data_IF_889007528294
#
_entry.id   IF_889007528294
#
_cell.length_a   1.000
_cell.length_b   1.000
_cell.length_c   1.000
_cell.angle_alpha   90.00
_cell.angle_beta   90.00
_cell.angle_gamma   90.00
#
_symmetry.space_group_name_H-M   'P 1'
#
loop_
_entity.id
_entity.type
_entity.pdbx_description
1 polymer ?
#
# COMPACT_ATOMS: atom_id res chain seq x y z
N UNK A 1 14.75 -8.20 9.03
CA UNK A 1 14.70 -6.85 8.53
C UNK A 1 16.40 -6.23 9.17
N UNK A 2 17.09 -6.03 9.78
CA UNK A 2 18.28 -5.29 10.18
C UNK A 2 19.03 -6.04 9.57
N UNK A 3 19.44 -7.47 9.33
CA UNK A 3 20.16 -8.69 8.85
C UNK A 3 20.42 -8.01 6.89
N UNK A 4 19.22 -7.46 6.60
CA UNK A 4 19.30 -6.95 5.34
C UNK A 4 18.76 -5.47 5.07
N UNK A 5 19.34 -4.87 6.36
CA UNK A 5 19.92 -3.03 5.84
C UNK A 5 18.34 -2.62 6.19
N UNK A 6 17.14 -3.10 6.63
CA UNK A 6 16.23 -2.18 7.04
C UNK A 6 15.89 -1.42 8.41
N UNK A 7 15.84 -0.54 8.30
CA UNK A 7 16.25 0.61 9.82
C UNK A 7 14.62 1.14 9.99
N UNK A 8 13.71 1.71 9.09
CA UNK A 8 12.21 2.11 9.51
C UNK A 8 11.15 0.81 8.83
N UNK A 9 10.27 0.71 9.46
CA UNK A 9 9.47 -0.11 8.86
C UNK A 9 8.11 0.28 9.07
N UNK A 10 6.74 0.59 8.19
CA UNK A 10 5.45 0.76 8.39
C UNK A 10 5.02 -0.47 8.69
N UNK A 11 4.03 -0.35 9.83
CA UNK A 11 3.58 -1.21 10.48
C UNK A 11 2.01 -1.07 9.82
N UNK A 12 1.57 -2.35 9.39
CA UNK A 12 0.08 -1.93 8.65
C UNK A 12 -0.71 -2.94 10.16
N UNK A 13 -1.86 -2.24 10.88
CA UNK A 13 -3.10 -3.02 11.51
C UNK A 13 -3.38 -4.40 10.75
N UNK A 14 -3.17 -5.43 11.84
CA UNK A 14 -3.62 -7.20 11.49
C UNK A 14 -5.18 -7.23 11.33
N UNK A 15 -6.13 -7.34 10.32
CA UNK A 15 -7.12 -7.59 10.17
C UNK A 15 -8.08 -8.25 11.04
N UNK A 16 -7.08 -9.16 11.84
CA UNK A 16 -8.10 -10.09 12.71
C UNK A 16 -8.00 -9.51 13.73
N UNK A 17 -7.36 -8.02 14.40
CA UNK A 17 -7.64 -7.17 15.18
C UNK A 17 -9.00 -6.38 14.96
N UNK A 18 -9.06 -6.21 13.64
CA UNK A 18 -10.39 -5.27 12.99
C UNK A 18 -9.56 -4.20 13.57
N UNK A 19 -10.67 -3.15 14.59
CA UNK A 19 -10.71 -1.89 14.62
C UNK A 19 -9.50 -1.30 16.03
N UNK A 20 -9.30 -2.84 16.80
CA UNK A 20 -8.47 -2.61 17.57
C UNK A 20 -6.74 -2.32 17.37
N UNK A 21 -6.57 -1.24 17.53
CA UNK A 21 -4.89 -0.75 17.01
C UNK A 21 -4.30 -0.65 17.49
N UNK A 22 -4.31 -1.14 19.09
CA UNK A 22 -3.28 -0.80 20.61
C UNK A 22 -2.52 -1.89 20.15
N UNK A 23 -2.25 -2.93 19.81
CA UNK A 23 -1.09 -3.69 19.50
C UNK A 23 0.06 -3.10 18.93
N UNK A 24 -0.53 -3.13 17.58
CA UNK A 24 0.77 -1.78 16.59
C UNK A 24 1.04 -0.56 17.34
N UNK A 25 -0.03 0.60 17.95
CA UNK A 25 0.27 1.35 19.31
C UNK A 25 1.25 1.24 19.94
N UNK A 26 1.42 0.04 20.96
CA UNK A 26 2.30 -0.70 21.56
C UNK A 26 3.68 -0.85 21.25
N UNK A 27 3.66 -1.79 19.76
CA UNK A 27 4.84 -1.60 19.02
C UNK A 27 5.53 -0.17 18.47
N UNK A 28 5.01 0.67 18.46
CA UNK A 28 5.31 1.94 17.89
C UNK A 28 6.36 2.42 19.27
N UNK A 29 5.24 2.48 20.08
CA UNK A 29 5.87 3.08 21.42
C UNK A 29 7.01 2.50 22.16
N UNK A 30 7.29 1.33 21.75
CA UNK A 30 8.46 0.44 22.25
C UNK A 30 9.83 0.64 21.59
N UNK A 31 9.38 1.31 20.36
CA UNK A 31 10.58 1.71 19.69
C UNK A 31 10.43 2.88 18.61
N UNK A 32 10.61 3.73 19.44
CA UNK A 32 10.46 5.48 18.75
C UNK A 32 11.42 5.32 17.74
N UNK A 33 10.81 6.04 16.31
CA UNK A 33 11.84 6.20 15.58
C UNK A 33 12.01 5.37 14.37
N UNK A 34 11.75 4.11 14.65
CA UNK A 34 11.40 2.44 13.97
C UNK A 34 10.32 2.80 13.11
N UNK A 35 9.26 3.07 13.73
CA UNK A 35 8.19 2.73 13.29
C UNK A 35 6.83 3.32 12.87
N UNK A 36 6.35 3.60 11.95
CA UNK A 36 4.75 4.30 11.37
C UNK A 36 4.17 3.29 10.53
N UNK A 37 2.62 3.62 11.64
CA UNK A 37 1.51 2.83 11.65
C UNK A 37 0.73 3.10 10.23
N UNK A 38 -0.08 2.42 9.61
CA UNK A 38 -1.08 2.17 9.27
C UNK A 38 -2.65 1.41 9.64
N UNK A 39 -3.18 2.40 10.33
CA UNK A 39 -4.27 1.97 11.17
C UNK A 39 -5.68 1.22 10.19
N UNK A 40 -6.69 0.72 11.29
CA UNK A 40 -7.61 0.23 10.82
C UNK A 40 -9.04 1.23 11.44
N UNK A 41 -10.05 1.87 10.96
CA UNK A 41 -10.88 2.36 11.52
C UNK A 41 -12.54 1.62 10.95
N UNK A 42 -13.56 1.82 12.04
CA UNK A 42 -14.85 1.45 11.84
C UNK A 42 -15.40 2.53 10.14
N UNK A 43 -15.11 2.13 9.15
CA UNK A 43 -16.15 3.26 8.44
C UNK A 43 -17.37 3.15 8.24
N UNK A 44 -18.43 2.39 8.94
CA UNK A 44 -19.46 2.49 9.69
C UNK A 44 -19.86 3.35 10.76
N UNK A 45 -18.84 3.50 11.55
CA UNK A 45 -19.26 4.59 12.68
C UNK A 45 -19.44 6.09 12.43
N UNK A 46 -20.55 6.39 12.78
CA UNK A 46 -21.17 8.13 13.10
C UNK A 46 -19.60 8.97 12.62
N UNK A 47 -18.44 8.94 12.80
CA UNK A 47 -17.51 10.04 12.95
C UNK A 47 -16.27 9.05 12.60
N UNK A 48 -15.82 8.63 11.77
CA UNK A 48 -14.75 7.52 11.45
C UNK A 48 -13.13 8.36 11.31
N UNK A 49 -13.52 9.70 10.96
CA UNK A 49 -12.28 11.21 11.03
C UNK A 49 -12.01 11.36 12.55
N UNK A 50 -13.05 11.08 13.81
CA UNK A 50 -12.01 11.59 14.53
C UNK A 50 -11.25 10.16 15.31
N UNK A 51 -12.18 8.79 14.58
CA UNK A 51 -10.84 8.06 14.94
C UNK A 51 -9.68 7.98 14.53
N UNK A 52 -9.73 8.39 12.86
CA UNK A 52 -8.40 8.35 12.43
C UNK A 52 -7.83 9.42 12.92
N UNK A 53 -8.08 10.73 13.57
CA UNK A 53 -7.09 11.94 14.08
C UNK A 53 -6.46 11.48 15.34
N UNK A 54 -7.63 10.73 16.00
CA UNK A 54 -7.11 10.26 17.58
C UNK A 54 -5.86 9.23 17.27
N UNK A 55 -5.94 8.52 15.99
CA UNK A 55 -4.77 7.63 15.90
C UNK A 55 -3.42 8.11 15.17
N UNK A 56 -3.99 9.25 14.35
CA UNK A 56 -3.07 10.54 14.36
C UNK A 56 -1.74 10.94 14.80
N UNK A 57 -2.59 11.09 15.97
CA UNK A 57 -1.72 12.02 17.38
C UNK A 57 -0.37 11.14 18.11
N UNK A 58 -0.59 9.90 17.48
CA UNK A 58 -0.18 8.38 17.92
C UNK A 58 1.10 7.88 16.73
N UNK A 59 1.25 8.96 15.50
CA UNK A 59 2.52 8.08 14.93
C UNK A 59 1.67 7.71 13.46
N UNK A 60 -0.04 7.15 13.24
CA UNK A 60 -0.44 6.56 12.43
C UNK A 60 -0.28 7.70 11.38
N UNK A 61 0.29 7.43 10.24
CA UNK A 61 -0.02 8.04 9.17
C UNK A 61 -0.76 7.59 7.67
N UNK A 62 -1.34 6.08 7.79
CA UNK A 62 -2.52 5.83 6.98
C UNK A 62 -3.51 5.16 7.45
N UNK A 63 -4.56 4.52 6.97
CA UNK A 63 -5.83 3.85 7.17
C UNK A 63 -5.57 2.78 5.96
N UNK A 64 -5.94 1.50 6.58
CA UNK A 64 -6.34 0.42 5.54
C UNK A 64 -7.83 0.69 4.97
N UNK A 65 -8.01 0.26 4.13
CA UNK A 65 -9.50 0.10 3.73
C UNK A 65 -9.71 -0.15 2.60
N UNK A 66 -11.24 -1.35 2.66
CA UNK A 66 -11.66 -2.82 2.31
C UNK A 66 -13.15 -2.60 2.18
N UNK A 67 -13.85 -3.13 1.35
CA UNK A 67 -14.90 -3.30 1.03
C UNK A 67 -15.84 -4.16 1.87
N UNK A 68 -15.21 -5.47 2.64
CA UNK A 68 -15.40 -6.82 3.30
C UNK A 68 -16.65 -7.06 2.45
N UNK A 69 -17.81 -7.15 3.13
CA UNK A 69 -18.94 -7.94 2.16
C UNK A 69 -19.65 -7.23 1.38
N UNK A 70 -19.76 -5.76 1.21
CA UNK A 70 -20.33 -4.77 0.33
C UNK A 70 -19.38 -4.96 -0.73
N UNK A 71 -20.95 -4.77 -1.76
CA UNK A 71 -19.88 -4.27 -3.17
C UNK A 71 -18.90 -3.23 -3.36
N UNK A 72 -18.33 -2.66 -4.37
CA UNK A 72 -17.93 -1.66 -4.13
C UNK A 72 -18.09 -0.24 -4.63
N UNK A 73 -19.67 -0.01 -5.27
CA UNK A 73 -20.01 1.41 -5.36
C UNK A 73 -20.89 1.35 -4.12
N UNK A 74 -21.40 0.38 -3.20
CA UNK A 74 -22.08 0.89 -2.00
C UNK A 74 -20.77 1.22 -1.36
N UNK A 75 -19.90 0.24 -0.98
CA UNK A 75 -18.27 0.72 -0.21
C UNK A 75 -18.28 2.23 -0.24
N UNK A 76 -17.62 2.33 -1.53
CA UNK A 76 -17.00 3.68 -1.85
C UNK A 76 -18.12 4.92 -1.78
N UNK A 77 -19.76 4.83 -1.90
CA UNK A 77 -20.42 5.49 -2.15
C UNK A 77 -20.97 6.20 -0.71
N UNK A 78 -20.60 4.77 0.67
CA UNK A 78 -20.82 5.24 2.02
C UNK A 78 -20.38 6.65 2.59
N UNK A 79 -21.05 7.52 3.09
CA UNK A 79 -20.45 8.69 4.11
C UNK A 79 -19.52 8.42 4.63
N UNK A 80 -19.17 7.00 5.26
CA UNK A 80 -18.10 6.97 5.60
C UNK A 80 -16.63 6.98 5.07
N UNK A 81 -16.84 6.30 4.18
CA UNK A 81 -15.84 6.76 2.79
C UNK A 81 -15.87 8.08 2.89
N UNK A 82 -16.40 8.78 2.70
CA UNK A 82 -16.60 10.20 1.87
C UNK A 82 -16.13 10.94 2.96
N UNK A 83 -16.39 11.04 4.31
CA UNK A 83 -15.60 11.68 5.40
C UNK A 83 -13.86 11.24 6.06
N UNK A 84 -14.11 10.00 5.91
CA UNK A 84 -12.46 8.91 5.45
C UNK A 84 -11.83 9.70 4.54
N UNK A 85 -11.97 9.67 3.62
CA UNK A 85 -11.22 10.44 2.10
C UNK A 85 -11.07 12.06 2.17
N UNK A 86 -12.19 12.77 2.78
CA UNK A 86 -12.59 13.95 2.96
C UNK A 86 -11.52 14.49 4.08
N UNK A 87 -11.08 13.42 4.87
CA UNK A 87 -10.14 13.55 6.21
C UNK A 87 -8.89 13.49 5.99
N UNK A 88 -8.50 12.04 5.22
CA UNK A 88 -7.12 11.97 4.74
C UNK A 88 -6.63 13.11 4.01
N UNK A 89 -7.06 13.69 3.04
CA UNK A 89 -6.87 14.68 2.44
C UNK A 89 -6.63 15.91 3.19
N UNK A 90 -7.16 16.40 3.56
CA UNK A 90 -7.07 17.77 5.17
C UNK A 90 -5.71 17.72 5.96
N UNK A 91 -5.86 16.07 6.42
CA UNK A 91 -5.00 16.06 7.40
C UNK A 91 -3.66 15.49 7.05
N UNK A 92 -3.69 15.43 5.50
CA UNK A 92 -2.12 14.73 5.01
C UNK A 92 -1.67 12.98 5.14
N UNK A 93 -2.94 12.47 5.46
CA UNK A 93 -2.76 10.73 5.97
C UNK A 93 -2.77 10.06 4.46
N UNK A 94 -2.27 8.83 4.67
CA UNK A 94 -2.68 7.96 3.44
C UNK A 94 -4.11 6.97 3.44
N UNK A 95 -4.82 6.95 2.56
CA UNK A 95 -6.02 5.88 2.61
C UNK A 95 -4.64 4.24 1.55
N UNK A 96 -4.87 3.49 2.61
CA UNK A 96 -4.52 2.16 1.35
C UNK A 96 -5.24 1.17 1.49
N UNK A 97 -5.86 1.19 0.22
CA UNK A 97 -7.10 0.21 -0.01
C UNK A 97 -6.19 -0.80 -0.79
N UNK A 98 -6.95 -2.10 0.12
CA UNK A 98 -6.63 -3.52 -0.16
C UNK A 98 -7.45 -4.08 -0.99
N UNK A 99 -7.58 -3.89 -2.17
CA UNK A 99 -8.91 -4.35 -3.31
C UNK A 99 -7.89 -4.74 -4.68
N UNK A 100 -8.86 -5.88 -5.27
CA UNK A 100 -8.09 -6.04 -6.36
C UNK A 100 -8.74 -5.10 -7.92
N UNK A 101 -8.61 -5.40 -9.38
CA UNK A 101 -8.80 -4.75 -10.44
C UNK A 101 -9.94 -3.79 -10.63
N UNK A 102 -11.08 -4.81 -10.19
CA UNK A 102 -12.45 -4.52 -9.93
C UNK A 102 -12.49 -2.88 -9.21
N UNK A 103 -11.85 -2.58 -8.27
CA UNK A 103 -12.42 -1.72 -7.66
C UNK A 103 -11.33 -0.12 -8.62
N UNK A 104 -10.68 -0.38 -9.24
CA UNK A 104 -9.59 0.76 -9.64
C UNK A 104 -10.99 1.67 -10.37
N UNK A 105 -11.84 1.50 -11.17
CA UNK A 105 -12.26 2.33 -11.44
C UNK A 105 -13.15 3.59 -10.53
N UNK A 106 -13.31 2.71 -9.52
CA UNK A 106 -14.53 3.60 -8.56
C UNK A 106 -13.27 4.27 -7.63
N UNK A 107 -12.24 3.96 -7.37
CA UNK A 107 -10.96 4.56 -6.86
C UNK A 107 -10.73 5.54 -7.96
N UNK A 108 -10.60 5.38 -9.06
CA UNK A 108 -10.10 6.64 -9.98
C UNK A 108 -11.28 7.17 -9.80
N UNK A 109 -13.00 7.80 -9.61
CA UNK A 109 -13.78 8.25 -9.19
C UNK A 109 -13.31 9.28 -8.11
N UNK A 110 -13.02 8.40 -6.86
CA UNK A 110 -12.67 9.15 -5.33
C UNK A 110 -11.52 9.71 -5.66
N UNK A 111 -10.18 9.60 -6.84
CA UNK A 111 -9.46 10.45 -6.54
C UNK A 111 -9.68 11.74 -7.16
N UNK A 112 -10.74 11.41 -7.95
CA UNK A 112 -10.82 13.09 -8.91
C UNK A 112 -12.22 13.51 -7.67
N UNK A 113 -12.98 13.22 -6.81
CA UNK A 113 -13.39 13.48 -6.07
C UNK A 113 -12.84 14.77 -4.69
N UNK A 114 -11.59 13.39 -4.52
CA UNK A 114 -11.11 14.37 -3.65
C UNK A 114 -9.68 14.36 -3.82
N UNK A 115 -9.10 15.25 -5.00
CA UNK A 115 -7.60 15.15 -5.29
C UNK A 115 -6.74 15.30 -4.02
N UNK A 116 -6.46 16.09 -3.46
CA UNK A 116 -5.63 15.89 -1.80
C UNK A 116 -5.25 14.64 -1.55
N UNK A 117 -6.34 13.89 -1.75
CA UNK A 117 -6.18 12.08 -0.62
C UNK A 117 -4.87 11.69 -0.98
N UNK A 118 -4.30 11.28 -0.38
CA UNK A 118 -2.93 10.23 -0.89
C UNK A 118 -3.52 8.69 -0.48
N UNK A 119 -3.52 8.40 -2.16
CA UNK A 119 -4.17 7.11 -1.84
C UNK A 119 -2.45 6.25 -1.81
N UNK A 120 -2.44 4.85 -1.04
CA UNK A 120 -1.30 4.10 -1.36
C UNK A 120 -1.89 2.63 -1.94
N UNK A 121 -1.67 2.20 -2.69
CA UNK A 121 -2.60 0.43 -3.42
C UNK A 121 -1.53 -0.36 -3.06
N UNK A 122 -2.62 -0.95 -2.32
CA UNK A 122 -1.49 -2.43 -1.85
C UNK A 122 -1.35 -3.32 -2.65
N UNK A 123 -0.36 -4.28 -2.49
CA UNK A 123 -0.04 -5.04 -3.90
C UNK A 123 -0.25 -4.94 -4.98
N UNK A 124 -0.09 -3.82 -5.91
CA UNK A 124 -0.34 -3.57 -6.95
C UNK A 124 -2.14 -3.65 -7.55
N UNK A 125 -2.68 -3.64 -6.34
CA UNK A 125 -3.80 -4.02 -6.37
C UNK A 125 -4.50 -5.60 -6.75
N UNK A 126 -3.76 -6.43 -6.32
CA UNK A 126 -3.41 -8.17 -6.12
C UNK A 126 -3.86 -8.20 -7.62
N UNK A 127 -3.18 -7.42 -8.91
CA UNK A 127 -3.11 -7.94 -10.06
C UNK A 127 -2.01 -9.32 -10.55
N UNK A 128 -2.70 -10.37 -10.64
CA UNK A 128 -1.82 -11.68 -11.06
C UNK A 128 -2.21 -12.97 -9.97
N UNK A 129 -3.77 -12.56 -9.46
CA UNK A 129 -3.65 -13.95 -8.35
C UNK A 129 -4.66 -15.08 -9.00
N UNK A 130 -4.97 -14.74 -10.05
CA UNK A 130 -5.45 -15.66 -11.17
C UNK A 130 -3.58 -16.40 -11.53
N UNK A 131 -2.47 -15.84 -11.36
CA UNK A 131 -1.47 -16.64 -11.77
C UNK A 131 -0.94 -15.31 -12.86
N UNK A 132 -1.56 -15.15 -13.55
CA UNK A 132 -1.36 -14.24 -14.55
C UNK A 132 -1.68 -12.50 -14.48
N UNK A 133 -0.44 -11.92 -15.10
CA UNK A 133 -0.27 -10.14 -15.16
C UNK A 133 -1.50 -10.21 -16.56
N UNK A 134 -2.80 -9.74 -16.52
CA UNK A 134 -3.89 -9.10 -17.42
C UNK A 134 -3.46 -7.28 -18.09
N UNK A 135 -3.09 -7.73 -19.31
CA UNK A 135 -2.92 -6.23 -19.66
C UNK A 135 -3.95 -5.44 -19.57
N UNK A 136 -5.43 -5.87 -19.75
CA UNK A 136 -6.38 -4.88 -19.08
C UNK A 136 -6.24 -4.43 -17.44
N UNK A 137 -5.91 -5.24 -16.66
CA UNK A 137 -5.57 -4.74 -15.42
C UNK A 137 -4.15 -3.91 -15.11
N UNK A 138 -3.46 -3.86 -15.69
CA UNK A 138 -2.01 -2.93 -15.73
C UNK A 138 -2.69 -2.31 -16.46
N UNK A 139 -3.60 -2.19 -17.33
CA UNK A 139 -3.98 -0.85 -17.86
C UNK A 139 -4.76 0.14 -16.84
N UNK A 140 -5.57 -0.54 -16.14
CA UNK A 140 -6.30 0.10 -15.39
C UNK A 140 -5.87 0.47 -14.14
N UNK A 141 -4.31 0.08 -13.53
CA UNK A 141 -3.87 0.32 -12.28
C UNK A 141 -2.74 1.76 -13.52
N UNK A 142 -2.39 1.68 -14.34
CA UNK A 142 -1.51 2.80 -15.03
C UNK A 142 -2.14 3.99 -15.14
N UNK A 143 -3.81 4.03 -15.34
CA UNK A 143 -4.89 4.93 -15.95
C UNK A 143 -4.55 5.63 -14.18
N UNK A 144 -4.51 4.92 -13.29
CA UNK A 144 -4.72 6.03 -12.17
C UNK A 144 -2.77 7.18 -11.88
N UNK A 145 -2.38 6.67 -12.59
CA UNK A 145 -1.18 7.68 -12.66
C UNK A 145 -1.26 9.13 -12.63
N UNK A 146 -2.71 9.42 -13.60
CA UNK A 146 -2.76 10.56 -13.65
C UNK A 146 -3.38 11.58 -12.09
N UNK A 147 -3.58 10.96 -11.18
CA UNK A 147 -3.78 11.46 -10.26
C UNK A 147 -2.43 11.53 -9.40
N UNK A 148 -1.82 12.76 -9.53
CA UNK A 148 -0.38 12.59 -8.59
C UNK A 148 -0.48 12.21 -7.27
N UNK A 149 -1.19 11.85 -6.56
CA UNK A 149 -1.38 11.30 -5.26
C UNK A 149 -1.91 9.88 -4.67
N UNK A 150 -1.47 9.11 -6.11
CA UNK A 150 -1.52 7.38 -6.08
C UNK A 150 -0.17 7.13 -5.87
N UNK A 151 -0.49 6.28 -5.13
CA UNK A 151 1.12 5.52 -5.20
C UNK A 151 0.66 3.74 -4.71
N UNK A 152 1.77 3.17 -5.28
CA UNK A 152 1.63 1.69 -5.62
C UNK A 152 2.42 0.75 -4.58
N UNK A 153 2.31 -0.01 -3.58
CA UNK A 153 3.23 -1.19 -2.77
C UNK A 153 3.96 -1.73 -4.10
N UNK A 154 4.76 -2.31 -4.16
CA UNK A 154 5.37 -3.31 -5.09
C UNK A 154 5.64 -4.81 -3.54
N UNK A 155 4.62 -5.66 -3.44
CA UNK A 155 5.10 -6.17 -2.18
C UNK A 155 4.53 -7.56 -2.70
N UNK A 156 4.11 -8.40 -1.87
CA UNK A 156 3.43 -9.93 -1.59
C UNK A 156 3.68 -11.08 -2.54
N UNK A 157 5.00 -10.71 -3.10
CA UNK A 157 5.13 -11.50 -4.39
C UNK A 157 5.09 -13.10 -4.50
N UNK A 158 4.86 -13.60 -3.16
CA UNK A 158 4.37 -14.85 -2.85
C UNK A 158 2.72 -15.31 -3.06
N UNK A 159 2.09 -14.43 -3.25
CA UNK A 159 0.61 -14.38 -3.67
C UNK A 159 0.41 -14.32 -5.00
N UNK A 160 0.68 -13.34 -5.89
CA UNK A 160 0.60 -13.26 -7.12
C UNK A 160 1.22 -13.40 -8.06
N UNK A 161 1.12 -13.56 -9.69
CA UNK A 161 2.03 -14.01 -10.87
C UNK A 161 2.61 -15.38 -10.31
N UNK A 162 3.31 -16.15 -10.62
CA UNK A 162 4.14 -17.12 -10.86
C UNK A 162 4.27 -17.68 -8.84
N UNK A 163 4.26 -16.89 -7.99
CA UNK A 163 4.39 -17.00 -6.94
C UNK A 163 5.84 -18.09 -6.52
N UNK A 164 7.08 -17.51 -7.47
CA UNK A 164 7.95 -18.83 -7.14
C UNK A 164 9.08 -17.50 -7.46
N UNK A 165 10.30 -17.33 -6.58
CA UNK A 165 11.56 -17.15 -6.35
C UNK A 165 12.30 -17.17 -7.80
N UNK A 166 12.85 -16.72 -8.16
CA UNK A 166 13.25 -15.20 -7.93
C UNK A 166 12.35 -14.06 -8.43
N UNK A 167 10.84 -13.92 -8.65
CA UNK A 167 10.09 -13.47 -9.22
C UNK A 167 10.33 -12.63 -10.74
N UNK A 168 11.14 -12.97 -11.12
CA UNK A 168 11.39 -12.10 -12.51
C UNK A 168 10.07 -11.60 -13.61
N UNK A 169 9.12 -12.79 -13.14
CA UNK A 169 7.59 -12.61 -13.86
C UNK A 169 6.99 -11.39 -13.61
N UNK A 170 7.33 -10.47 -12.34
CA UNK A 170 6.75 -9.19 -12.23
C UNK A 170 7.38 -8.17 -12.94
N UNK A 171 8.37 -7.98 -13.68
CA UNK A 171 9.85 -7.30 -14.03
C UNK A 171 9.08 -6.44 -15.51
N UNK A 172 8.23 -6.85 -16.31
CA UNK A 172 7.26 -6.35 -17.10
C UNK A 172 6.08 -5.39 -16.32
N UNK A 173 5.41 -5.58 -15.69
CA UNK A 173 4.43 -5.21 -14.66
C UNK A 173 5.06 -4.05 -14.35
N UNK A 174 6.16 -4.29 -13.29
CA UNK A 174 7.18 -3.43 -12.52
C UNK A 174 7.98 -2.08 -13.38
N UNK A 175 8.56 -2.72 -14.21
CA UNK A 175 8.57 -1.40 -15.58
C UNK A 175 7.98 -0.94 -15.88
N UNK A 176 7.03 -1.45 -16.11
CA UNK A 176 5.72 -0.20 -17.11
C UNK A 176 4.87 1.09 -16.09
N UNK A 177 5.10 0.49 -14.31
CA UNK A 177 4.51 0.70 -13.84
C UNK A 177 5.43 2.10 -12.76
N UNK A 178 6.84 1.58 -13.31
CA UNK A 178 8.39 2.28 -13.16
C UNK A 178 8.00 4.01 -13.84
N UNK A 179 7.69 3.42 -15.12
CA UNK A 179 7.63 3.85 -16.39
C UNK A 179 6.57 5.39 -16.28
N UNK A 180 5.31 4.73 -16.18
CA UNK A 180 3.90 5.04 -16.17
C UNK A 180 3.83 6.48 -14.64
N UNK A 181 3.95 5.49 -13.53
CA UNK A 181 4.43 6.81 -12.14
C UNK A 181 5.59 7.34 -11.75
N UNK A 182 6.71 6.86 -12.44
CA UNK A 182 7.78 7.51 -11.29
C UNK A 182 8.14 6.73 -10.37
N UNK A 183 9.72 6.23 -9.98
CA UNK A 183 9.74 5.65 -9.04
C UNK A 183 9.26 6.01 -7.39
N UNK A 184 9.29 7.59 -7.33
CA UNK A 184 8.53 8.27 -6.32
C UNK A 184 7.30 7.99 -5.59
N UNK A 185 6.26 7.01 -6.51
CA UNK A 185 5.43 6.31 -6.05
C UNK A 185 4.91 5.28 -6.14
N UNK A 186 6.39 4.89 -6.01
CA UNK A 186 6.16 2.85 -5.96
C UNK A 186 7.17 2.90 -4.62
N UNK A 187 6.83 2.06 -4.12
CA UNK A 187 7.62 1.94 -2.95
C UNK A 187 7.21 0.15 -2.24
N UNK A 188 8.66 -0.44 -2.41
CA UNK A 188 8.71 -1.73 -1.84
C UNK A 188 8.01 -2.23 -0.55
N UNK A 189 7.23 -3.22 -0.54
CA UNK A 189 7.30 -3.45 0.79
C UNK A 189 7.13 -4.99 1.25
N UNK A 190 7.25 -5.74 2.39
CA UNK A 190 7.39 -7.23 2.80
C UNK A 190 6.24 -7.93 2.44
N UNK A 191 5.48 -7.25 2.94
CA UNK A 191 4.11 -8.37 3.72
C UNK A 191 4.14 -9.53 4.23
N UNK A 192 5.35 -9.02 5.16
CA UNK A 192 5.89 -9.93 6.11
C UNK A 192 4.43 -9.68 8.09
N UNK A 193 4.44 -10.95 8.19
CA UNK A 193 4.82 -12.34 8.18
C UNK A 193 4.63 -13.61 6.61
N UNK A 194 3.72 -12.92 5.89
CA UNK A 194 2.49 -13.91 4.58
C UNK A 194 3.66 -13.89 3.76
N UNK A 195 5.27 -13.14 3.28
CA UNK A 195 6.42 -13.50 2.51
C UNK A 195 7.34 -14.31 2.71
N UNK A 196 7.03 -14.71 4.63
CA UNK A 196 8.10 -15.84 4.72
C UNK A 196 7.23 -17.34 5.07
N UNK A 197 7.29 -17.87 3.76
CA UNK A 197 6.95 -19.22 3.98
C UNK A 197 7.79 -20.40 3.14
N UNK A 198 7.08 -21.67 3.13
CA UNK A 198 7.78 -22.57 2.39
C UNK A 198 7.98 -21.86 1.14
N UNK A 199 9.45 -22.04 0.42
CA UNK A 199 9.79 -21.61 -1.14
C UNK A 199 9.66 -20.02 -1.29
N UNK A 200 9.87 -18.88 0.54
CA UNK A 200 9.52 -17.62 -0.04
C UNK A 200 10.24 -17.56 1.10
N UNK A 201 11.04 -16.29 0.58
CA UNK A 201 11.63 -15.51 1.71
C UNK A 201 12.14 -14.11 1.61
N UNK A 202 12.45 -13.32 3.18
CA UNK A 202 12.73 -11.82 3.09
C UNK A 202 13.31 -11.45 2.05
N UNK A 203 14.59 -11.90 1.78
CA UNK A 203 15.69 -12.32 0.99
C UNK A 203 15.40 -11.84 -0.85
N UNK A 204 14.33 -13.03 -0.95
CA UNK A 204 14.06 -13.05 -2.59
C UNK A 204 13.10 -12.14 -2.52
N UNK A 205 12.22 -11.59 -1.72
CA UNK A 205 11.39 -10.24 -2.09
C UNK A 205 12.14 -9.01 -2.50
N UNK A 206 12.94 -8.45 -1.27
CA UNK A 206 13.84 -7.49 -1.58
C UNK A 206 14.73 -7.61 -2.84
N UNK A 207 15.71 -8.56 -3.06
CA UNK A 207 16.19 -8.65 -4.00
C UNK A 207 15.75 -8.33 -5.54
N UNK A 208 14.56 -8.70 -5.68
CA UNK A 208 13.59 -8.80 -6.86
C UNK A 208 13.74 -6.78 -7.34
N UNK A 209 13.88 -6.32 -6.29
CA UNK A 209 13.80 -4.78 -6.83
C UNK A 209 15.44 -4.05 -6.57
N UNK A 210 16.22 -5.10 -5.35
CA UNK A 210 17.24 -4.58 -5.13
C UNK A 210 18.54 -4.90 -6.47
N UNK A 211 18.56 -5.76 -7.13
CA UNK A 211 19.70 -6.31 -7.48
C UNK A 211 18.82 -7.18 -8.90
N UNK A 212 17.91 -7.53 -9.33
CA UNK A 212 17.35 -8.64 -9.98
C UNK A 212 16.70 -7.74 -11.44
N UNK A 213 16.32 -6.66 -11.23
CA UNK A 213 15.80 -5.70 -12.25
C UNK A 213 16.61 -4.45 -12.89
N UNK A 214 17.24 -4.99 -13.95
CA UNK A 214 17.98 -4.84 -14.57
C UNK A 214 17.85 -3.22 -15.07
N UNK A 215 16.85 -2.79 -14.91
CA UNK A 215 16.46 -1.50 -15.36
C UNK A 215 15.91 -0.54 -14.83
N UNK A 216 16.20 -0.97 -13.43
CA UNK A 216 16.07 -0.08 -12.54
C UNK A 216 17.10 0.76 -12.21
N UNK A 217 17.16 2.16 -12.07
CA UNK A 217 18.40 2.42 -11.54
C UNK A 217 18.75 2.97 -10.17
N UNK A 218 20.52 3.09 -10.08
CA UNK A 218 20.36 3.47 -8.31
C UNK A 218 19.09 4.15 -7.67
N UNK A 219 18.62 5.85 -8.72
CA UNK A 219 17.98 6.59 -8.28
C UNK A 219 16.63 5.82 -8.21
N UNK A 220 15.88 5.15 -9.12
CA UNK A 220 14.96 4.21 -8.89
C UNK A 220 15.17 3.09 -7.51
N UNK A 221 15.96 2.59 -7.13
CA UNK A 221 16.35 2.00 -6.29
C UNK A 221 15.74 2.45 -4.72
N UNK A 222 16.89 3.88 -5.18
CA UNK A 222 16.55 4.69 -3.48
C UNK A 222 15.42 5.01 -3.16
N UNK A 223 14.71 5.40 -4.40
CA UNK A 223 13.10 5.98 -4.04
C UNK A 223 12.51 4.82 -3.47
N UNK A 224 12.40 3.57 -4.09
CA UNK A 224 11.61 2.12 -4.05
C UNK A 224 11.89 1.57 -3.23
N UNK A 225 12.67 1.73 -2.66
CA UNK A 225 13.04 1.36 -1.62
C UNK A 225 13.21 1.84 -0.22
N UNK A 226 13.13 3.30 -0.43
CA UNK A 226 13.40 4.16 1.19
C UNK A 226 12.52 5.08 0.68
N UNK A 227 12.54 6.37 -0.27
CA UNK A 227 12.39 7.41 -0.29
C UNK A 227 10.93 7.97 -0.04
N UNK A 228 10.32 6.81 -1.08
CA UNK A 228 9.02 6.73 -1.66
C UNK A 228 7.92 6.75 -0.16
N UNK A 229 8.05 5.46 0.85
CA UNK A 229 8.00 5.11 2.05
C UNK A 229 8.20 6.33 2.45
N UNK A 230 9.08 6.65 3.05
CA UNK A 230 9.46 7.81 3.89
C UNK A 230 9.00 9.13 3.88
N UNK A 231 8.82 9.71 2.51
CA UNK A 231 7.60 10.87 2.30
C UNK A 231 6.34 10.60 2.72
N UNK A 232 5.78 9.35 2.46
CA UNK A 232 4.41 8.88 2.74
C UNK A 232 4.31 8.40 4.41
N UNK A 233 5.10 8.01 4.66
CA UNK A 233 4.70 7.74 6.29
C UNK A 233 5.77 8.15 7.67
N UNK A 234 6.33 8.70 7.15
CA UNK A 234 7.56 9.14 8.21
C UNK A 234 8.08 11.04 8.22
N UNK A 235 6.33 11.71 7.96
CA UNK A 235 6.35 12.86 7.59
C UNK A 235 6.00 13.34 8.83
#
# INVERSE_FOLDING_TARGET
>A
MRAHGVTRVVLIQMSFYRFDNRYMLDAMRRYPGVFAGVGIVDDSAARPQDAMRKLAKQGVRGFRINPGSQTIDAWLGSPGMTEMWKCAGDDGLALCPLVGPNALPGLAAMCAKFPRTRVVLDHFARIGVSGEFLEADINALCALAKFPHVHVKASAFYAFGKKRAPYLDYGPMIRRLRDTFGPQRLMWASDCPYQIQRGHTYADALALLRDRLDFLSATDRDWMLRRSAEKVFFT
#
